data_IF_208143113595
#
_entry.id   IF_208143113595
#
_cell.length_a   1.000
_cell.length_b   1.000
_cell.length_c   1.000
_cell.angle_alpha   90.00
_cell.angle_beta   90.00
_cell.angle_gamma   90.00
#
_symmetry.space_group_name_H-M   'P 1'
#
loop_
_entity.id
_entity.type
_entity.pdbx_description
1 polymer ?
#
# COMPACT_ATOMS: atom_id res chain seq x y z
N UNK A 1 -2.33 -18.06 -8.95
CA UNK A 1 -1.18 -17.85 -8.03
C UNK A 1 -1.68 -17.23 -6.99
N UNK A 2 -2.32 -17.87 -6.09
CA UNK A 2 -2.97 -16.62 -4.65
C UNK A 2 -1.86 -16.94 -3.54
N UNK A 3 -1.28 -15.84 -3.62
CA UNK A 3 -0.34 -15.62 -2.50
C UNK A 3 -1.46 -15.36 -1.27
N UNK A 4 -1.33 -16.10 -0.38
CA UNK A 4 -2.72 -16.07 0.67
C UNK A 4 -1.79 -15.31 1.83
N UNK A 5 -2.03 -13.51 1.47
CA UNK A 5 -1.78 -12.98 2.58
C UNK A 5 -2.43 -13.13 4.10
N UNK A 6 -1.88 -13.01 5.64
CA UNK A 6 -2.07 -13.04 6.50
C UNK A 6 -3.68 -12.38 7.26
N UNK A 7 -4.33 -12.24 7.42
CA UNK A 7 -5.63 -11.71 7.62
C UNK A 7 -5.68 -10.92 8.72
N UNK A 8 -4.82 -9.80 8.78
CA UNK A 8 -4.72 -8.96 9.82
C UNK A 8 -6.53 -8.34 10.15
N UNK A 9 -6.17 -8.51 11.59
CA UNK A 9 -7.55 -8.16 11.76
C UNK A 9 -8.32 -6.84 11.39
N UNK A 10 -9.30 -6.26 10.93
CA UNK A 10 -9.44 -4.97 10.34
C UNK A 10 -9.45 -4.24 11.23
N UNK A 11 -10.08 -4.00 12.39
CA UNK A 11 -9.93 -3.44 13.62
C UNK A 11 -8.47 -2.36 13.72
N UNK A 12 -7.32 -3.23 13.51
CA UNK A 12 -6.25 -2.35 13.64
C UNK A 12 -5.95 -1.50 12.78
N UNK A 13 -6.94 -1.33 10.83
CA UNK A 13 -6.14 -0.96 10.47
C UNK A 13 -7.70 0.42 10.01
N UNK A 14 -7.61 1.76 10.21
CA UNK A 14 -8.45 2.51 10.00
C UNK A 14 -9.08 2.38 9.16
N UNK A 15 -9.04 2.43 7.85
CA UNK A 15 -9.84 1.83 6.18
C UNK A 15 -10.81 0.83 6.70
N UNK A 16 -10.47 -0.16 8.17
CA UNK A 16 -11.41 -1.14 8.33
C UNK A 16 -11.38 -2.26 7.36
N UNK A 17 -10.74 -2.35 6.34
CA UNK A 17 -10.48 -3.84 5.93
C UNK A 17 -8.72 -3.67 5.35
N UNK A 18 -8.40 -4.98 4.69
CA UNK A 18 -7.33 -5.33 4.34
C UNK A 18 -6.93 -5.01 2.67
N UNK A 19 -5.80 -4.39 2.44
CA UNK A 19 -6.11 -3.57 1.20
C UNK A 19 -5.96 -4.92 0.66
N UNK A 20 -5.90 -4.68 -1.08
CA UNK A 20 -6.42 -5.52 -2.22
C UNK A 20 -4.26 -5.59 -2.94
N UNK A 21 -4.49 -6.47 -4.07
CA UNK A 21 -2.68 -6.53 -4.38
C UNK A 21 -2.89 -5.59 -5.26
N UNK A 22 -4.04 -4.73 -6.36
CA UNK A 22 -4.66 -4.20 -7.02
C UNK A 22 -4.16 -2.69 -6.34
N UNK A 23 -4.29 -2.54 -5.17
CA UNK A 23 -4.01 -1.05 -4.69
C UNK A 23 -2.56 -0.94 -4.72
N UNK A 24 -1.48 -1.93 -3.92
CA UNK A 24 -0.22 -2.01 -4.03
C UNK A 24 0.15 -1.66 -5.58
N UNK A 25 -0.05 -2.53 -6.24
CA UNK A 25 0.37 -2.44 -7.91
C UNK A 25 0.04 -0.90 -8.55
N UNK A 26 -1.09 -0.41 -8.31
CA UNK A 26 -1.10 0.64 -8.44
C UNK A 26 -0.25 2.15 -7.99
N UNK A 27 -0.04 1.98 -7.07
CA UNK A 27 1.05 2.61 -5.97
C UNK A 27 2.51 2.19 -6.89
N UNK A 28 2.97 1.46 -6.50
CA UNK A 28 4.18 0.94 -7.79
C UNK A 28 4.00 1.43 -9.30
N UNK A 29 2.81 1.17 -9.95
CA UNK A 29 2.34 1.90 -11.05
C UNK A 29 2.68 3.55 -11.45
N UNK A 30 2.27 4.26 -10.17
CA UNK A 30 2.77 5.23 -10.29
C UNK A 30 3.72 5.87 -9.82
N UNK A 31 4.65 5.18 -9.05
CA UNK A 31 6.29 5.31 -8.94
C UNK A 31 7.03 5.13 -9.73
N UNK A 32 6.62 4.31 -10.45
CA UNK A 32 7.68 3.52 -11.86
C UNK A 32 7.10 4.77 -12.95
N UNK A 33 6.14 5.30 -12.68
CA UNK A 33 5.53 6.55 -13.92
C UNK A 33 6.12 7.90 -14.31
N UNK A 34 6.27 8.34 -15.23
CA UNK A 34 6.95 9.93 -15.50
C UNK A 34 6.05 10.59 -14.53
N UNK A 35 5.31 10.68 -14.15
CA UNK A 35 4.62 11.49 -13.38
C UNK A 35 5.13 11.20 -11.50
N UNK A 36 5.90 10.20 -11.65
CA UNK A 36 6.82 10.53 -9.87
C UNK A 36 8.28 11.69 -10.46
N UNK A 37 8.45 11.62 -11.35
CA UNK A 37 9.87 12.06 -12.04
C UNK A 37 11.09 12.75 -10.79
N UNK A 38 9.82 13.50 -9.91
CA UNK A 38 10.81 14.63 -8.79
C UNK A 38 10.41 14.05 -7.27
N UNK A 39 10.27 12.77 -7.74
CA UNK A 39 10.11 11.98 -6.28
C UNK A 39 11.38 10.97 -6.48
N UNK A 40 11.98 10.95 -4.71
CA UNK A 40 13.08 10.09 -4.74
C UNK A 40 13.02 9.95 -2.99
N UNK A 41 13.72 8.93 -2.32
CA UNK A 41 14.20 9.04 -1.33
C UNK A 41 13.11 8.89 -0.35
N UNK A 42 11.53 8.52 -0.99
CA UNK A 42 10.59 8.68 0.38
C UNK A 42 9.82 7.44 0.16
N UNK A 43 9.17 6.72 1.83
CA UNK A 43 8.45 5.94 1.95
C UNK A 43 7.06 5.90 1.87
N UNK A 44 6.80 5.29 1.12
CA UNK A 44 5.11 5.07 0.49
C UNK A 44 4.76 4.31 1.56
N UNK A 45 3.70 4.42 2.47
CA UNK A 45 3.08 3.41 3.31
C UNK A 45 1.82 3.11 2.66
N UNK A 46 1.38 1.83 2.82
CA UNK A 46 0.39 1.42 1.68
C UNK A 46 -0.59 0.03 2.74
N UNK A 47 -0.74 0.95 4.16
CA UNK A 47 -1.18 0.08 5.57
C UNK A 47 -2.75 0.14 5.34
N UNK A 48 -3.28 1.04 4.80
CA UNK A 48 -4.91 1.70 4.93
C UNK A 48 -4.53 1.84 6.22
N UNK A 49 -3.31 3.26 6.77
CA UNK A 49 -3.20 4.26 8.33
C UNK A 49 -2.89 3.24 9.30
N UNK A 50 -2.27 1.96 9.30
CA UNK A 50 -2.06 1.14 10.04
C UNK A 50 -0.54 1.72 10.88
N UNK A 51 0.46 2.41 10.10
CA UNK A 51 1.82 2.08 10.34
C UNK A 51 1.63 4.14 11.15
N UNK A 52 1.74 3.89 12.43
CA UNK A 52 1.89 5.51 12.88
C UNK A 52 3.70 5.82 13.32
N UNK A 53 4.30 6.16 12.03
CA UNK A 53 5.34 6.97 12.57
C UNK A 53 5.94 8.38 12.30
#
# INVERSE_FOLDING_TARGET
>A
MSCRVPTSSPSVIPIGRTGTIDEVAAVVHYLASPEASFTTGQCYDISGGRATY
#
